data_IF_311127096331
#
_entry.id   IF_311127096331
#
_cell.length_a   1.000
_cell.length_b   1.000
_cell.length_c   1.000
_cell.angle_alpha   90.00
_cell.angle_beta   90.00
_cell.angle_gamma   90.00
#
_symmetry.space_group_name_H-M   'P 1'
#
loop_
_entity.id
_entity.type
_entity.pdbx_description
1 polymer ?
#
# COMPACT_ATOMS: atom_id res chain seq x y z
N UNK A 1 21.44 -19.09 -1.81
CA UNK A 1 20.93 -17.83 -1.20
C UNK A 1 19.48 -18.64 -1.67
N UNK A 2 18.27 -18.19 -1.14
CA UNK A 2 17.29 -18.19 -1.70
C UNK A 2 16.74 -16.72 -2.24
N UNK A 3 15.89 -16.84 -3.00
CA UNK A 3 15.91 -15.82 -3.96
C UNK A 3 14.69 -14.35 -3.15
N UNK A 4 14.78 -13.48 -3.39
CA UNK A 4 13.92 -12.27 -2.99
C UNK A 4 12.67 -12.19 -3.02
N UNK A 5 11.74 -12.19 -1.93
CA UNK A 5 10.55 -12.83 -2.14
C UNK A 5 9.87 -11.17 -2.76
N UNK A 6 8.88 -11.13 -4.09
CA UNK A 6 8.39 -10.43 -5.01
C UNK A 6 7.59 -9.87 -4.37
N UNK A 7 7.68 -8.50 -4.18
CA UNK A 7 6.65 -7.95 -3.14
C UNK A 7 6.01 -6.39 -3.99
N UNK A 8 4.94 -6.26 -3.62
CA UNK A 8 4.01 -4.62 -4.47
C UNK A 8 3.63 -3.86 -2.84
N UNK A 9 3.76 -2.66 -2.71
CA UNK A 9 3.45 -2.38 -1.84
C UNK A 9 1.97 -1.42 -2.13
N UNK A 10 1.08 -1.35 -1.79
CA UNK A 10 -0.32 -0.20 -1.42
C UNK A 10 -0.67 -0.20 -0.10
N UNK A 11 -0.20 1.69 -0.42
CA UNK A 11 -0.26 2.48 0.47
C UNK A 11 -0.58 3.74 0.47
N UNK A 12 -1.13 4.43 1.66
CA UNK A 12 -1.62 6.24 1.80
C UNK A 12 -0.63 6.71 2.41
N UNK A 13 0.72 6.54 1.79
CA UNK A 13 2.09 7.23 2.80
C UNK A 13 1.77 8.91 2.52
N UNK A 14 2.06 9.36 3.84
CA UNK A 14 1.76 11.11 3.78
C UNK A 14 1.44 11.33 4.99
N UNK A 15 0.50 10.56 5.89
CA UNK A 15 -0.35 11.58 6.77
C UNK A 15 0.80 11.10 8.17
N UNK A 16 0.67 9.44 8.52
CA UNK A 16 1.64 9.41 9.27
C UNK A 16 3.12 8.97 8.68
N UNK A 17 4.25 8.39 9.69
CA UNK A 17 5.12 8.18 9.45
C UNK A 17 5.53 6.54 8.65
N UNK A 18 4.62 6.17 9.51
CA UNK A 18 4.31 4.40 9.81
C UNK A 18 4.69 3.57 7.80
N UNK A 19 3.87 4.13 7.25
CA UNK A 19 3.60 3.65 6.04
C UNK A 19 5.15 4.22 5.29
N UNK A 20 5.56 5.36 5.52
CA UNK A 20 7.34 5.63 4.90
C UNK A 20 8.34 4.66 6.03
N UNK A 21 8.07 4.25 6.81
CA UNK A 21 8.79 3.48 7.41
C UNK A 21 8.94 1.83 7.06
N UNK A 22 7.72 1.54 6.90
CA UNK A 22 7.52 0.34 6.28
C UNK A 22 8.01 0.40 4.85
N UNK A 23 7.91 1.15 3.68
CA UNK A 23 8.45 1.45 2.58
C UNK A 23 10.06 1.49 2.50
N UNK A 24 10.25 2.32 3.83
CA UNK A 24 12.24 1.93 3.75
C UNK A 24 12.36 0.66 4.30
N UNK A 25 12.13 0.37 5.22
CA UNK A 25 12.06 -0.98 5.99
C UNK A 25 12.40 -1.92 4.56
N UNK A 26 10.92 -2.10 4.00
CA UNK A 26 11.11 -3.01 3.00
C UNK A 26 12.11 -2.88 1.81
N UNK A 27 12.72 -1.66 1.66
CA UNK A 27 13.65 -1.52 0.71
C UNK A 27 15.01 -1.35 1.09
N UNK A 28 15.65 -1.33 1.71
CA UNK A 28 16.25 -2.24 3.02
C UNK A 28 16.71 -3.64 3.36
N UNK A 29 15.70 -4.11 3.11
CA UNK A 29 15.85 -5.63 3.49
C UNK A 29 16.27 -6.28 1.79
N UNK A 30 17.06 -7.21 2.02
CA UNK A 30 17.63 -8.05 0.82
C UNK A 30 16.46 -9.36 0.73
N UNK A 31 15.87 -9.26 1.63
CA UNK A 31 14.99 -10.99 1.66
C UNK A 31 13.75 -10.72 0.61
N UNK A 32 13.52 -9.81 0.14
CA UNK A 32 12.54 -8.82 -0.40
C UNK A 32 12.67 -7.76 -1.51
N UNK A 33 12.36 -8.26 -2.69
CA UNK A 33 12.00 -7.68 -4.12
C UNK A 33 10.48 -6.29 -4.09
N UNK A 34 11.02 -5.61 -3.83
CA UNK A 34 10.16 -4.10 -4.36
C UNK A 34 9.54 -4.27 -5.88
N UNK A 35 8.68 -4.32 -6.67
CA UNK A 35 8.72 -4.24 -7.76
C UNK A 35 7.85 -3.42 -7.97
N UNK A 36 7.09 -2.57 -7.26
CA UNK A 36 6.32 -1.14 -7.64
C UNK A 36 5.38 -1.15 -6.41
N UNK A 37 4.84 0.13 -6.44
CA UNK A 37 4.30 0.96 -5.21
C UNK A 37 3.02 1.32 -5.90
N UNK A 38 1.64 1.17 -5.08
CA UNK A 38 0.40 1.57 -5.47
C UNK A 38 -0.33 2.41 -4.75
N UNK A 39 -0.60 3.60 -4.74
CA UNK A 39 -0.82 4.75 -4.00
C UNK A 39 -2.74 4.32 -3.63
N UNK A 40 -2.71 4.81 -2.74
CA UNK A 40 -4.77 4.70 -2.38
C UNK A 40 -4.97 5.77 -1.36
N UNK A 41 -5.88 6.48 -1.49
CA UNK A 41 -6.51 7.60 -0.43
C UNK A 41 -6.20 9.11 -0.96
N UNK A 42 -7.02 9.45 -0.70
CA UNK A 42 -7.08 11.46 -0.42
C UNK A 42 -6.53 11.64 -1.64
N UNK A 43 -5.70 12.72 -1.23
CA UNK A 43 -4.70 12.97 -2.85
C UNK A 43 -3.70 12.63 -3.30
N UNK A 44 -4.01 11.51 -4.02
CA UNK A 44 -3.07 10.34 -4.52
C UNK A 44 -1.52 10.97 -5.19
N UNK A 45 -2.00 12.11 -5.85
CA UNK A 45 -0.44 13.04 -6.55
C UNK A 45 0.16 13.42 -5.89
N UNK A 46 -0.47 14.01 -4.67
CA UNK A 46 0.46 14.12 -3.78
C UNK A 46 1.67 12.96 -2.70
N UNK A 47 0.43 12.11 -2.64
CA UNK A 47 1.16 10.89 -1.46
C UNK A 47 2.52 10.27 -2.56
N UNK A 48 1.91 10.50 -3.81
CA UNK A 48 2.75 9.42 -5.11
C UNK A 48 4.64 10.74 -4.91
N UNK A 49 4.41 11.64 -4.88
CA UNK A 49 5.43 12.30 -4.85
C UNK A 49 5.86 12.47 -3.63
N UNK A 50 5.42 11.92 -2.59
CA UNK A 50 6.31 11.66 -1.17
C UNK A 50 7.21 10.16 -1.47
N UNK A 51 6.40 9.26 -2.34
CA UNK A 51 6.64 7.81 -1.79
C UNK A 51 7.83 7.46 -3.64
N UNK A 52 8.15 8.51 -4.55
CA UNK A 52 8.66 8.73 -5.14
C UNK A 52 10.28 9.52 -4.83
N UNK A 53 9.98 10.52 -3.52
CA UNK A 53 11.07 10.77 -3.06
C UNK A 53 11.72 9.91 -2.38
N UNK A 54 10.89 9.20 -1.12
CA UNK A 54 11.94 8.20 -0.47
C UNK A 54 12.34 6.83 -1.30
N UNK A 55 11.63 6.56 -2.86
CA UNK A 55 12.46 5.42 -3.81
C UNK A 55 13.59 6.08 -3.67
N UNK A 56 13.37 7.30 -4.22
CA UNK A 56 14.69 8.23 -4.90
C UNK A 56 16.11 8.01 -3.58
N UNK A 57 15.65 8.41 -2.29
CA UNK A 57 16.59 8.57 -1.03
C UNK A 57 17.18 7.33 -0.42
N UNK A 58 16.23 6.19 -1.44
CA UNK A 58 17.10 4.85 -0.82
C UNK A 58 17.67 4.29 -2.56
N UNK A 59 17.97 5.00 -3.20
CA UNK A 59 18.58 4.86 -4.65
C UNK A 59 17.91 3.59 -5.36
N UNK A 60 16.32 3.56 -5.25
CA UNK A 60 15.79 3.15 -5.80
C UNK A 60 14.83 3.75 -6.40
N UNK A 61 14.95 4.47 -7.29
CA UNK A 61 14.47 5.17 -8.46
C UNK A 61 13.77 4.43 -9.76
N UNK A 62 14.37 3.15 -10.05
CA UNK A 62 14.13 2.05 -10.46
C UNK A 62 12.46 1.41 -10.27
N UNK A 63 11.69 1.67 -8.94
CA UNK A 63 11.01 1.30 -8.74
C UNK A 63 9.68 1.84 -9.13
N UNK A 64 8.43 1.74 -10.11
CA UNK A 64 7.68 2.36 -10.61
C UNK A 64 6.51 2.60 -9.28
N UNK A 65 5.93 4.03 -9.40
CA UNK A 65 4.77 4.40 -8.83
C UNK A 65 3.72 4.46 -9.24
N UNK A 66 2.27 3.56 -9.06
CA UNK A 66 0.89 4.08 -9.45
C UNK A 66 0.34 4.56 -8.92
N UNK A 67 -0.81 5.78 -9.70
CA UNK A 67 -2.00 6.64 -8.58
C UNK A 67 -2.82 5.44 -8.58
N UNK A 68 -3.41 5.73 -7.84
CA UNK A 68 -4.43 4.63 -7.56
C UNK A 68 -5.93 5.27 -7.25
N UNK A 69 -6.81 4.84 -6.39
CA UNK A 69 -8.07 5.55 -5.86
C UNK A 69 -8.27 6.34 -4.94
N UNK A 70 -8.53 7.46 -5.03
CA UNK A 70 -8.18 9.06 -4.30
C UNK A 70 -9.54 8.82 -3.27
N UNK A 71 -10.65 8.10 -3.44
CA UNK A 71 -11.53 7.81 -2.73
C UNK A 71 -12.24 6.91 -1.99
N UNK A 72 -12.61 6.71 -0.34
CA UNK A 72 -13.42 7.94 -0.17
C UNK A 72 -12.62 9.52 0.32
N UNK A 73 -12.60 10.73 0.28
CA UNK A 73 -12.12 11.85 0.49
C UNK A 73 -12.04 12.37 2.10
N UNK A 74 -12.45 10.91 2.83
CA UNK A 74 -13.16 11.24 4.29
C UNK A 74 -12.12 11.85 5.16
N UNK A 75 -10.56 11.82 5.06
CA UNK A 75 -9.59 12.11 5.97
C UNK A 75 -9.19 12.49 5.43
N UNK A 76 -9.31 13.86 4.72
CA UNK A 76 -8.37 15.14 4.92
C UNK A 76 -8.04 15.83 6.04
N UNK A 77 -7.68 15.45 7.04
CA UNK A 77 -7.16 15.71 7.70
C UNK A 77 -5.38 15.83 7.70
N UNK A 78 -5.40 17.29 7.49
CA UNK A 78 -3.90 17.65 7.09
C UNK A 78 -2.76 16.57 6.74
N UNK A 79 -3.36 16.63 5.37
CA UNK A 79 -2.51 16.30 4.24
C UNK A 79 -0.92 17.13 4.90
N UNK A 80 0.03 16.62 5.26
CA UNK A 80 1.02 17.27 5.73
C UNK A 80 1.99 18.25 4.66
N UNK A 81 1.56 19.40 5.03
CA UNK A 81 1.74 20.30 4.72
C UNK A 81 3.45 20.50 5.43
N UNK A 82 4.76 20.46 4.23
CA UNK A 82 6.11 20.34 4.58
C UNK A 82 6.85 19.39 4.87
N UNK A 83 6.29 18.10 3.99
CA UNK A 83 7.14 16.51 4.03
C UNK A 83 8.01 17.27 2.58
N UNK A 84 7.05 17.73 1.93
CA UNK A 84 7.69 17.83 0.73
C UNK A 84 8.74 19.00 0.52
N UNK A 85 8.60 19.82 1.35
CA UNK A 85 9.81 20.95 1.12
C UNK A 85 11.10 20.83 2.11
N UNK A 86 11.20 19.79 2.54
CA UNK A 86 12.54 18.90 2.60
C UNK A 86 13.36 19.30 1.12
N UNK A 87 14.29 20.10 1.32
CA UNK A 87 15.46 20.08 0.09
C UNK A 87 16.17 18.88 -0.08
N UNK A 88 15.44 18.16 -1.22
CA UNK A 88 15.99 17.06 -1.81
C UNK A 88 16.38 17.17 -3.08
N UNK A 89 17.24 16.94 -3.39
CA UNK A 89 17.87 17.15 -5.11
C UNK A 89 18.49 15.56 -5.73
N UNK A 90 18.32 14.91 -5.28
CA UNK A 90 18.49 13.51 -6.17
C UNK A 90 17.41 12.87 -6.73
N UNK A 91 17.62 12.30 -7.61
CA UNK A 91 16.85 11.29 -8.89
C UNK A 91 15.70 10.41 -7.84
N UNK A 92 14.37 11.27 -8.12
CA UNK A 92 12.74 10.37 -8.33
C UNK A 92 12.80 9.47 -8.83
N UNK A 93 11.79 8.79 -8.31
CA UNK A 93 11.37 7.54 -9.39
C UNK A 93 10.22 7.92 -9.99
N UNK A 94 9.59 6.99 -10.96
CA UNK A 94 8.40 7.67 -12.01
C UNK A 94 7.09 7.14 -11.19
N UNK A 95 6.72 8.12 -11.60
CA UNK A 95 5.23 7.71 -11.30
C UNK A 95 4.44 7.51 -13.29
N UNK A 96 3.85 6.31 -12.93
CA UNK A 96 3.48 5.73 -14.32
C UNK A 96 1.70 6.19 -14.77
N UNK A 97 1.74 6.34 -16.27
CA UNK A 97 0.21 6.37 -16.36
C UNK A 97 -0.41 5.72 -16.20
N UNK A 98 -0.29 4.04 -16.07
CA UNK A 98 -0.84 3.11 -16.11
C UNK A 98 -1.75 3.63 -14.89
N UNK A 99 -3.00 3.59 -14.52
CA UNK A 99 -4.03 3.44 -12.98
C UNK A 99 -3.19 2.08 -12.15
N UNK A 100 -3.36 2.18 -11.42
CA UNK A 100 -2.55 0.94 -9.81
C UNK A 100 -3.56 -0.21 -10.02
N UNK A 101 -4.66 -0.14 -10.38
CA UNK A 101 -5.54 -1.43 -10.23
C UNK A 101 -5.29 -2.38 -11.59
N UNK A 102 -5.16 -1.08 -12.92
CA UNK A 102 -5.22 -1.73 -14.57
C UNK A 102 -3.77 -2.83 -13.99
N UNK A 103 -2.78 -2.06 -13.33
CA UNK A 103 -1.20 -2.36 -13.48
C UNK A 103 -1.34 -3.89 -12.48
N UNK A 104 -2.00 -3.56 -11.54
CA UNK A 104 -1.70 -5.03 -10.47
C UNK A 104 -2.56 -6.33 -11.17
N UNK A 105 -3.61 -5.54 -11.73
CA UNK A 105 -4.66 -6.98 -12.65
C UNK A 105 -3.56 -7.18 -13.44
N UNK A 106 -2.47 -6.64 -14.59
CA UNK A 106 -1.96 -6.99 -15.37
C UNK A 106 0.02 -7.60 -15.02
N UNK A 107 -0.24 -7.10 -13.65
CA UNK A 107 1.32 -7.90 -12.86
C UNK A 107 1.18 -9.25 -12.72
N UNK A 108 -0.19 -9.14 -11.89
CA UNK A 108 -0.63 -10.49 -11.18
C UNK A 108 -0.50 -11.78 -12.32
N UNK A 109 -1.20 -11.66 -13.38
CA UNK A 109 -0.98 -12.34 -14.76
C UNK A 109 0.30 -12.69 -15.37
N UNK A 110 1.42 -11.60 -15.08
CA UNK A 110 2.77 -11.99 -15.66
C UNK A 110 3.42 -12.44 -14.55
N UNK A 111 3.56 -12.11 -13.25
CA UNK A 111 4.17 -12.95 -12.21
C UNK A 111 3.75 -12.91 -11.05
N UNK A 112 3.63 -14.18 -10.37
CA UNK A 112 2.81 -13.80 -8.73
C UNK A 112 3.61 -12.74 -7.80
N UNK A 113 2.91 -11.83 -6.97
CA UNK A 113 3.81 -11.34 -5.63
C UNK A 113 3.07 -11.26 -4.79
N UNK A 114 3.97 -10.62 -3.60
CA UNK A 114 3.22 -10.51 -2.41
C UNK A 114 2.41 -9.81 -2.14
N UNK A 115 1.05 -8.90 -2.27
CA UNK A 115 0.96 -7.99 -1.79
C UNK A 115 0.50 -7.16 -0.51
N UNK A 116 1.12 -6.02 0.25
CA UNK A 116 1.09 -5.74 1.01
C UNK A 116 0.67 -4.32 1.16
N UNK A 117 -0.99 -4.48 1.49
CA UNK A 117 -1.95 -3.75 1.76
C UNK A 117 -1.60 -2.40 3.01
N UNK A 118 -0.61 -1.55 2.88
CA UNK A 118 -0.98 -1.08 4.15
C UNK A 118 -1.68 0.48 4.36
N UNK A 119 -2.27 0.69 3.12
CA UNK A 119 -3.20 1.76 3.02
C UNK A 119 -5.15 0.90 2.77
N UNK A 120 -5.51 2.37 3.18
CA UNK A 120 -7.44 1.57 3.05
C UNK A 120 -7.12 1.14 1.39
N UNK A 121 -8.02 -0.50 1.93
CA UNK A 121 -8.51 -1.61 0.56
C UNK A 121 -9.14 -1.52 -0.67
N UNK A 122 -8.94 -0.15 -0.62
CA UNK A 122 -9.72 0.30 -1.99
C UNK A 122 -9.35 -0.08 -3.31
N UNK A 123 -7.93 0.13 -3.81
CA UNK A 123 -7.52 -0.46 -4.85
C UNK A 123 -7.53 -2.18 -4.97
N UNK A 124 -7.57 -2.88 -3.66
CA UNK A 124 -7.23 -4.28 -3.40
C UNK A 124 -8.68 -4.79 -3.90
N UNK A 125 -9.54 -3.62 -3.23
CA UNK A 125 -11.39 -4.39 -3.24
C UNK A 125 -11.71 -4.34 -5.00
N UNK A 126 -11.25 -2.94 -5.50
CA UNK A 126 -11.38 -2.41 -7.23
C UNK A 126 -10.40 -3.28 -7.82
N UNK A 127 -9.61 -4.29 -7.41
CA UNK A 127 -8.97 -5.35 -7.70
C UNK A 127 -9.42 -7.00 -8.26
N UNK A 128 -10.48 -7.06 -7.20
CA UNK A 128 -10.69 -8.24 -7.33
C UNK A 128 -11.85 -8.43 -7.77
N UNK A 129 -13.61 -6.65 -7.58
CA UNK A 129 -14.29 -6.94 -8.04
C UNK A 129 -14.02 -6.65 -9.62
N UNK A 130 -13.05 -6.21 -10.42
CA UNK A 130 -12.30 -6.39 -11.54
C UNK A 130 -12.20 -8.27 -12.44
N UNK A 131 -11.66 -8.14 -11.40
CA UNK A 131 -11.09 -10.31 -11.32
C UNK A 131 -11.17 -10.74 -10.48
N UNK A 132 -11.93 -11.49 -10.43
CA UNK A 132 -12.63 -12.32 -8.80
C UNK A 132 -10.94 -13.35 -9.21
N UNK A 133 -10.47 -13.69 -10.12
CA UNK A 133 -9.17 -14.47 -9.84
C UNK A 133 -7.60 -13.96 -9.39
N UNK A 134 -8.15 -12.22 -9.36
CA UNK A 134 -6.69 -11.54 -8.65
C UNK A 134 -6.06 -12.26 -7.49
N UNK A 135 -6.90 -12.52 -6.50
CA UNK A 135 -6.71 -12.56 -5.40
C UNK A 135 -6.03 -14.44 -5.25
N UNK A 136 -6.28 -15.46 -6.39
CA UNK A 136 -5.85 -16.59 -6.71
C UNK A 136 -4.46 -16.38 -6.80
N UNK A 137 -3.98 -15.47 -7.55
CA UNK A 137 -2.78 -15.40 -8.64
C UNK A 137 -1.58 -14.54 -7.31
N UNK A 138 -2.25 -14.18 -5.91
CA UNK A 138 -0.84 -13.88 -5.40
C UNK A 138 -0.49 -14.89 -4.58
N UNK A 139 0.96 -14.70 -4.60
CA UNK A 139 1.79 -15.11 -3.38
C UNK A 139 0.90 -15.35 -1.94
N UNK A 140 0.69 -14.22 -1.33
CA UNK A 140 -0.01 -13.54 -0.24
C UNK A 140 -0.69 -12.52 -0.25
N UNK A 141 -1.34 -12.37 0.59
CA UNK A 141 -1.75 -10.63 0.70
C UNK A 141 -1.58 -10.39 2.83
N UNK A 142 -0.71 -9.21 2.78
CA UNK A 142 -0.63 -8.80 4.26
C UNK A 142 -1.33 -7.51 3.99
N UNK A 143 -2.17 -7.60 5.12
CA UNK A 143 -3.14 -6.16 5.50
C UNK A 143 -2.75 -5.51 6.60
N UNK A 144 -2.38 -4.12 6.57
CA UNK A 144 -2.47 -3.68 8.19
C UNK A 144 -4.00 -2.87 8.75
N UNK A 145 -4.29 -3.52 9.61
CA UNK A 145 -5.68 -3.02 9.78
C UNK A 145 -6.59 -4.88 10.40
N UNK A 146 -7.92 -4.20 10.73
CA UNK A 146 -8.61 -5.16 11.55
C UNK A 146 -8.62 -5.06 12.74
N UNK A 147 -10.49 -5.33 13.65
CA UNK A 147 -10.02 -5.37 15.25
C UNK A 147 -9.89 -6.79 15.48
N UNK A 148 -9.32 -7.07 16.79
CA UNK A 148 -9.30 -8.07 17.34
C UNK A 148 -10.40 -9.01 18.02
N UNK A 149 -11.15 -7.74 18.86
CA UNK A 149 -11.47 -7.65 19.28
C UNK A 149 -12.19 -6.51 20.29
N UNK A 150 -13.52 -6.11 20.56
CA UNK A 150 -14.06 -5.45 20.84
C UNK A 150 -13.41 -4.43 22.49
N UNK A 151 -12.63 -5.34 22.60
CA UNK A 151 -11.52 -4.26 23.58
C UNK A 151 -10.26 -3.35 23.08
N UNK A 152 -10.47 -3.69 21.71
CA UNK A 152 -9.37 -3.38 21.24
C UNK A 152 -9.82 -2.10 20.43
N UNK A 153 -11.06 -1.52 20.72
CA UNK A 153 -11.22 -0.63 20.37
C UNK A 153 -10.94 0.60 20.70
N UNK A 154 -10.41 1.63 20.23
CA UNK A 154 -9.88 3.01 20.23
C UNK A 154 -10.91 3.51 21.71
N UNK A 155 -10.20 4.13 22.35
CA UNK A 155 -10.32 5.45 23.42
C UNK A 155 -11.28 5.80 23.24
N UNK A 156 -12.94 6.23 23.78
CA UNK A 156 -13.96 7.55 23.24
C UNK A 156 -12.89 8.71 22.91
N UNK A 157 -12.89 9.30 21.51
CA UNK A 157 -12.49 10.76 21.24
C UNK A 157 -11.16 10.42 20.49
N UNK A 158 -10.42 9.04 20.89
CA UNK A 158 -9.43 8.54 19.90
C UNK A 158 -10.16 8.55 18.64
N UNK A 159 -9.18 8.96 17.23
CA UNK A 159 -9.75 8.74 15.65
C UNK A 159 -9.59 7.13 15.81
N UNK A 160 -10.21 6.33 15.05
CA UNK A 160 -10.10 4.87 14.69
C UNK A 160 -8.97 4.80 13.72
N UNK A 161 -7.93 4.40 14.47
CA UNK A 161 -6.98 3.58 13.61
C UNK A 161 -7.39 2.78 12.15
N UNK A 162 -8.35 2.72 12.38
CA UNK A 162 -8.60 2.02 10.68
C UNK A 162 -10.10 2.57 9.92
N UNK A 163 -9.72 3.16 8.69
CA UNK A 163 -10.48 3.95 8.30
C UNK A 163 -11.54 2.53 7.09
N UNK A 164 -12.43 1.95 7.83
CA UNK A 164 -12.96 0.14 7.18
C UNK A 164 -13.69 0.26 8.01
N UNK A 165 -14.77 1.00 7.93
CA UNK A 165 -15.92 0.06 8.09
C UNK A 165 -16.36 -1.02 7.61
N UNK A 166 -16.32 -2.07 7.91
CA UNK A 166 -16.49 -3.04 6.71
C UNK A 166 -17.89 -2.84 6.60
N UNK A 167 -18.33 -3.45 5.25
CA UNK A 167 -19.21 -3.16 4.68
C UNK A 167 -20.33 -4.44 4.98
N UNK A 168 -22.25 -3.91 5.61
CA UNK A 168 -22.35 -5.48 6.35
C UNK A 168 -22.47 -6.68 5.98
N UNK A 169 -22.24 -7.59 6.44
CA UNK A 169 -22.08 -8.71 6.12
C UNK A 169 -20.58 -9.16 5.90
N UNK A 170 -19.40 -8.83 5.83
CA UNK A 170 -18.16 -8.78 6.19
C UNK A 170 -17.69 -9.18 7.28
N UNK A 171 -17.42 -10.14 7.48
CA UNK A 171 -16.78 -11.06 8.89
C UNK A 171 -15.48 -10.75 8.91
N UNK A 172 -14.62 -10.11 9.76
CA UNK A 172 -13.55 -10.06 9.75
C UNK A 172 -12.55 -11.59 9.13
N UNK A 173 -11.68 -10.78 8.23
CA UNK A 173 -10.63 -12.25 7.97
C UNK A 173 -9.88 -12.32 8.82
N UNK A 174 -9.74 -13.42 9.42
CA UNK A 174 -8.69 -13.99 9.67
C UNK A 174 -7.27 -13.73 9.21
N UNK A 175 -5.67 -13.35 9.11
CA UNK A 175 -4.99 -13.31 8.80
C UNK A 175 -4.47 -14.77 8.90
N UNK A 176 -5.01 -15.53 7.41
CA UNK A 176 -4.77 -17.05 7.15
C UNK A 176 -3.10 -16.53 6.82
N UNK A 177 -2.16 -17.18 7.78
CA UNK A 177 -1.02 -17.78 6.88
C UNK A 177 -1.15 -19.09 6.35
N UNK A 178 -1.17 -19.40 5.26
CA UNK A 178 -1.29 -20.62 4.68
C UNK A 178 0.25 -21.15 4.63
N UNK A 179 0.95 -22.68 5.60
CA UNK A 179 1.85 -23.33 6.16
C UNK A 179 2.19 -23.51 4.41
N UNK A 180 3.32 -23.42 4.24
CA UNK A 180 3.81 -24.09 2.69
C UNK A 180 3.63 -25.70 2.91
N UNK A 181 3.86 -25.50 1.43
CA UNK A 181 3.61 -27.20 1.33
C UNK A 181 4.51 -28.13 1.94
#
# INVERSE_FOLDING_TARGET
MTPPIPIVIDTDVGADPDDALALMLALASLEVDVRGVTIVSGDVAWRARIATRLLGMAGRSDVPVFLGRGDPPQMSGAEGEGVLDLPYQGPEATVQTTPAVDWLLAESRRRSFHLVAIGPLTNVAAAIEQDPGFAERLLGLTVMGGLLDERSMPLPGSAPFSNVDPPPGLTTTRCVTRPPP
#
